data_IF_667130573803
#
_entry.id   IF_667130573803
#
_cell.length_a   1.000
_cell.length_b   1.000
_cell.length_c   1.000
_cell.angle_alpha   90.00
_cell.angle_beta   90.00
_cell.angle_gamma   90.00
#
_symmetry.space_group_name_H-M   'P 1'
#
loop_
_entity.id
_entity.type
_entity.pdbx_description
1 polymer ?
#
# COMPACT_ATOMS: atom_id res chain seq x y z
N UNK A 1 2.31 -2.34 12.83
CA UNK A 1 0.88 -1.37 12.01
C UNK A 1 0.77 -1.54 11.20
N UNK A 2 0.06 -1.97 10.12
CA UNK A 2 0.09 -1.71 8.16
C UNK A 2 -0.58 -0.61 8.01
N UNK A 3 0.30 0.15 6.64
CA UNK A 3 0.15 0.88 5.65
C UNK A 3 -0.32 1.02 4.55
N UNK A 4 0.24 -0.31 4.16
CA UNK A 4 0.01 -0.80 2.53
C UNK A 4 -0.54 -1.92 2.66
N UNK A 5 -1.03 -2.58 1.44
CA UNK A 5 -1.22 -3.66 1.46
C UNK A 5 -0.44 -4.04 -0.15
N UNK A 6 0.33 -5.31 -0.03
CA UNK A 6 0.91 -5.73 -1.76
C UNK A 6 -0.14 -7.17 -2.18
N UNK A 7 -0.76 -7.18 -3.26
CA UNK A 7 -1.39 -8.43 -4.07
C UNK A 7 -0.70 -8.11 -4.79
N UNK A 8 0.52 -9.60 -5.78
CA UNK A 8 0.39 -9.17 -6.92
C UNK A 8 0.40 -10.47 -7.71
N UNK A 9 -0.34 -10.79 -9.14
CA UNK A 9 -0.11 -11.60 -9.91
C UNK A 9 0.69 -12.19 -10.91
N UNK A 10 1.69 -12.86 -11.37
CA UNK A 10 2.20 -13.20 -12.53
C UNK A 10 1.91 -13.66 -13.16
N UNK A 11 1.12 -13.44 -14.56
CA UNK A 11 0.53 -14.33 -15.65
C UNK A 11 1.42 -13.78 -16.95
N UNK A 12 1.51 -14.90 -17.57
CA UNK A 12 2.07 -14.83 -19.28
C UNK A 12 3.32 -13.85 -19.13
N UNK A 13 4.28 -14.14 -17.57
CA UNK A 13 5.48 -12.92 -17.36
C UNK A 13 5.14 -11.72 -17.66
N UNK A 14 3.99 -11.50 -17.42
CA UNK A 14 3.05 -9.73 -16.97
C UNK A 14 2.85 -9.76 -15.64
N UNK A 15 2.76 -8.62 -14.68
CA UNK A 15 2.70 -8.74 -13.57
C UNK A 15 1.37 -7.82 -13.26
N UNK A 16 0.31 -8.13 -12.36
CA UNK A 16 -0.78 -7.46 -12.70
C UNK A 16 -1.36 -7.41 -11.12
N UNK A 17 -2.41 -6.66 -10.93
CA UNK A 17 -2.87 -5.85 -9.51
C UNK A 17 -1.49 -4.54 -8.98
N UNK A 18 -1.11 -5.32 -7.86
CA UNK A 18 -0.25 -4.33 -7.33
C UNK A 18 -0.15 -4.15 -5.78
N UNK A 19 -0.20 -2.75 -5.13
CA UNK A 19 -0.55 -2.55 -4.12
C UNK A 19 -1.48 -1.43 -3.72
N UNK A 20 -2.27 -1.54 -2.57
CA UNK A 20 -2.91 -0.17 -1.99
C UNK A 20 -2.43 0.23 -1.17
N UNK A 21 -2.10 1.58 -1.11
CA UNK A 21 -1.01 2.44 0.49
C UNK A 21 -2.20 3.24 0.56
N UNK A 22 -2.20 3.39 2.08
CA UNK A 22 -3.39 3.95 2.65
C UNK A 22 -3.06 5.09 3.09
N UNK A 23 -3.30 6.43 2.40
CA UNK A 23 -2.62 7.76 2.31
C UNK A 23 -3.50 8.81 3.50
N UNK A 24 -5.20 9.21 2.89
CA UNK A 24 -5.90 9.73 3.79
C UNK A 24 -7.56 8.91 3.56
N UNK A 25 -7.88 7.70 3.86
CA UNK A 25 -8.78 6.77 3.34
C UNK A 25 -9.80 7.04 4.49
N UNK A 26 -10.77 6.67 5.29
CA UNK A 26 -11.04 5.50 6.32
C UNK A 26 -10.48 4.54 6.61
N UNK A 27 -10.56 4.36 7.81
CA UNK A 27 -9.86 2.56 8.04
C UNK A 27 -11.29 2.05 8.63
N UNK A 28 -12.30 2.43 8.70
CA UNK A 28 -13.32 1.97 9.43
C UNK A 28 -14.08 0.19 8.51
N UNK A 29 -13.46 0.85 7.27
CA UNK A 29 -13.49 -1.09 6.10
C UNK A 29 -12.90 -2.12 6.76
N UNK A 30 -11.61 -1.98 7.40
CA UNK A 30 -10.86 -2.69 8.45
C UNK A 30 -11.83 -3.37 9.22
N UNK A 31 -12.49 -2.81 10.18
CA UNK A 31 -12.86 -3.35 11.14
C UNK A 31 -14.20 -4.58 10.52
N UNK A 32 -14.64 -4.88 9.52
CA UNK A 32 -15.45 -5.37 8.82
C UNK A 32 -14.63 -6.79 8.16
N UNK A 33 -13.41 -7.16 8.29
CA UNK A 33 -12.87 -8.12 8.14
C UNK A 33 -10.95 -8.69 8.73
N UNK A 34 -10.86 -9.59 8.50
CA UNK A 34 -9.23 -10.12 8.93
C UNK A 34 -8.59 -9.94 7.77
N UNK A 35 -8.17 -8.66 7.82
CA UNK A 35 -7.72 -8.18 6.51
C UNK A 35 -5.97 -8.56 6.50
N UNK A 36 -5.84 -8.93 5.35
CA UNK A 36 -4.24 -10.22 5.11
C UNK A 36 -4.08 -11.08 5.28
N UNK A 37 -5.51 -11.88 6.62
CA UNK A 37 -5.77 -13.24 6.92
C UNK A 37 -5.01 -12.61 8.24
N UNK A 38 -4.37 -11.45 9.23
CA UNK A 38 -3.99 -11.18 10.24
C UNK A 38 -4.81 -10.22 11.23
N UNK A 39 -4.69 -11.02 12.41
CA UNK A 39 -5.84 -10.60 13.27
C UNK A 39 -4.75 -9.78 14.71
N UNK A 40 -3.71 -9.92 14.37
CA UNK A 40 -3.07 -9.61 15.62
C UNK A 40 -2.31 -8.13 15.53
N UNK A 41 -2.90 -7.89 13.91
CA UNK A 41 -1.70 -6.29 13.88
C UNK A 41 -2.88 -5.18 13.15
N UNK A 42 -2.71 -3.95 13.85
CA UNK A 42 -3.49 -2.90 13.59
C UNK A 42 -3.40 -1.99 11.88
N UNK A 43 -4.45 -1.61 11.84
CA UNK A 43 -3.94 -0.63 10.65
C UNK A 43 -3.72 0.75 10.30
N UNK A 44 -3.55 1.37 10.01
CA UNK A 44 -3.19 2.99 9.86
C UNK A 44 -3.11 3.57 8.46
N UNK A 45 -2.96 4.71 8.40
CA UNK A 45 -3.13 5.84 7.03
C UNK A 45 -1.85 6.21 7.47
N UNK A 46 -1.26 7.01 5.88
CA UNK A 46 0.09 8.02 6.42
C UNK A 46 -0.80 9.05 7.38
N UNK A 47 -1.67 9.83 7.13
CA UNK A 47 -2.02 10.86 7.74
C UNK A 47 -2.50 10.73 9.30
N UNK A 48 -2.52 9.46 9.64
CA UNK A 48 -2.83 9.47 10.69
C UNK A 48 -1.51 9.14 11.11
N UNK A 49 -0.49 8.56 10.80
CA UNK A 49 1.15 8.53 11.22
C UNK A 49 1.58 9.80 11.81
N UNK A 50 1.70 10.50 10.49
CA UNK A 50 2.43 11.84 10.43
C UNK A 50 1.55 12.94 11.21
N UNK A 51 -0.03 12.73 11.46
CA UNK A 51 -0.59 14.13 12.01
C UNK A 51 -1.13 15.27 10.64
N UNK A 52 -0.41 14.74 9.46
CA UNK A 52 -0.41 15.89 8.69
C UNK A 52 -1.22 15.44 7.05
N UNK A 53 -2.05 15.80 6.80
CA UNK A 53 -2.90 15.02 5.33
C UNK A 53 -2.05 14.81 4.62
N UNK A 54 -1.52 13.73 4.14
CA UNK A 54 -0.92 12.82 2.88
C UNK A 54 -2.07 12.26 1.77
N UNK A 55 -2.40 12.77 0.95
CA UNK A 55 -3.50 12.97 0.02
C UNK A 55 -2.64 11.15 -1.11
N UNK A 56 -3.57 10.72 -1.55
CA UNK A 56 -3.04 9.68 -2.45
C UNK A 56 -2.24 10.41 -4.17
N UNK A 57 -2.91 11.49 -4.85
CA UNK A 57 -1.98 12.44 -5.43
C UNK A 57 -0.22 12.55 -4.57
N UNK A 58 -0.74 13.60 -3.50
CA UNK A 58 0.95 13.71 -2.88
C UNK A 58 1.86 12.25 -3.04
N UNK A 59 0.98 11.21 -2.41
CA UNK A 59 1.95 9.96 -2.39
C UNK A 59 2.47 9.41 -3.79
N UNK A 60 1.34 9.14 -4.71
CA UNK A 60 2.03 9.16 -6.45
C UNK A 60 3.11 9.74 -6.40
N UNK A 61 3.11 10.90 -6.61
CA UNK A 61 4.09 11.41 -6.90
C UNK A 61 5.65 11.27 -6.37
N UNK A 62 5.61 10.76 -5.12
CA UNK A 62 6.64 9.99 -4.40
C UNK A 62 6.71 8.53 -4.73
N UNK A 63 5.72 8.16 -5.05
CA UNK A 63 5.66 6.55 -5.38
C UNK A 63 6.53 6.48 -6.84
N UNK A 64 6.29 7.64 -8.09
CA UNK A 64 6.63 7.46 -9.05
C UNK A 64 8.16 7.80 -9.57
N UNK A 65 8.58 8.42 -8.28
CA UNK A 65 10.45 8.72 -8.23
C UNK A 65 10.96 7.34 -7.94
N UNK A 66 9.99 6.37 -6.58
CA UNK A 66 11.29 5.61 -6.51
C UNK A 66 11.16 3.93 -7.09
N UNK A 67 10.01 4.25 -7.40
CA UNK A 67 9.23 2.69 -8.32
C UNK A 67 10.31 2.18 -9.36
N UNK A 68 10.73 3.12 -9.74
CA UNK A 68 12.48 2.97 -11.07
C UNK A 68 13.29 2.43 -10.32
N UNK A 69 14.03 2.55 -8.90
CA UNK A 69 14.82 2.83 -7.77
C UNK A 69 14.64 1.11 -7.74
N UNK A 70 13.85 0.50 -7.92
CA UNK A 70 13.52 -1.00 -7.59
C UNK A 70 13.68 -1.73 -8.63
N UNK A 71 15.94 -2.07 -8.98
CA UNK A 71 16.25 -2.70 -9.47
C UNK A 71 15.64 -4.04 -10.29
N UNK A 72 15.82 -3.97 -11.47
CA UNK A 72 15.44 -5.57 -12.14
C UNK A 72 15.93 -6.22 -11.41
N UNK A 73 15.28 -7.32 -10.39
CA UNK A 73 15.85 -8.51 -9.85
C UNK A 73 16.62 -9.47 -10.94
N UNK A 74 18.37 -9.41 -11.37
CA UNK A 74 18.39 -10.20 -12.23
C UNK A 74 18.58 -11.61 -11.82
N UNK A 75 17.66 -12.59 -12.07
CA UNK A 75 17.69 -13.66 -11.77
C UNK A 75 18.77 -14.65 -12.73
#
# INVERSE_FOLDING_TARGET
>A
MKVAAIGIRVSERVAMHGFALNCSNSLDAYDHIVACGIDDAGTSSITELTGTLVTPAMAAERVKLRLTDIAKVVL
#
